data_IF_707024866111
#
_entry.id   IF_707024866111
#
_cell.length_a   1.000
_cell.length_b   1.000
_cell.length_c   1.000
_cell.angle_alpha   90.00
_cell.angle_beta   90.00
_cell.angle_gamma   90.00
#
_symmetry.space_group_name_H-M   'P 1'
#
loop_
_entity.id
_entity.type
_entity.pdbx_description
1 polymer ?
#
# COMPACT_ATOMS: atom_id res chain seq x y z
N UNK A 1 12.36 -17.03 -3.81
CA UNK A 1 11.68 -17.69 -5.33
C UNK A 1 11.35 -16.31 -6.25
N UNK A 2 12.22 -15.93 -7.47
CA UNK A 2 12.34 -14.80 -7.82
C UNK A 2 11.27 -14.82 -9.56
N UNK A 3 10.25 -14.15 -8.67
CA UNK A 3 9.39 -13.86 -9.87
C UNK A 3 9.98 -12.80 -11.10
N UNK A 4 10.05 -13.96 -11.83
CA UNK A 4 10.50 -13.55 -12.87
C UNK A 4 10.26 -11.93 -13.71
N UNK A 5 11.41 -11.41 -13.87
CA UNK A 5 11.64 -9.81 -14.31
C UNK A 5 10.57 -10.09 -15.34
N UNK A 6 9.88 -8.69 -15.91
CA UNK A 6 9.31 -8.53 -16.82
C UNK A 6 7.90 -9.25 -16.67
N UNK A 7 7.41 -10.15 -15.70
CA UNK A 7 5.89 -10.41 -15.73
C UNK A 7 5.26 -9.53 -16.06
N UNK A 8 3.77 -9.76 -16.58
CA UNK A 8 2.76 -8.44 -16.97
C UNK A 8 1.76 -9.48 -16.44
N UNK A 9 1.02 -8.59 -15.22
CA UNK A 9 -0.09 -9.39 -14.02
C UNK A 9 -1.44 -8.52 -15.20
N UNK A 10 -2.37 -9.27 -15.01
CA UNK A 10 -3.60 -8.42 -15.76
C UNK A 10 -3.63 -7.60 -17.06
N UNK A 11 -2.58 -8.32 -17.87
CA UNK A 11 -2.52 -7.60 -18.94
C UNK A 11 -2.38 -6.27 -19.04
N UNK A 12 -1.47 -5.60 -17.94
CA UNK A 12 -1.92 -4.17 -17.44
C UNK A 12 -0.69 -3.93 -16.61
N UNK A 13 0.07 -4.65 -15.41
CA UNK A 13 0.77 -4.39 -14.59
C UNK A 13 1.68 -4.91 -14.60
N UNK A 14 3.28 -4.25 -15.20
CA UNK A 14 4.46 -5.12 -15.46
C UNK A 14 5.49 -4.68 -14.43
N UNK A 15 5.49 -6.28 -13.52
CA UNK A 15 6.62 -6.11 -12.58
C UNK A 15 8.15 -5.52 -12.91
N UNK A 16 8.83 -4.77 -11.83
CA UNK A 16 10.31 -4.42 -12.38
C UNK A 16 10.91 -4.82 -11.39
N UNK A 17 11.32 -4.19 -10.12
CA UNK A 17 11.88 -4.96 -9.17
C UNK A 17 11.21 -5.27 -7.86
N UNK A 18 11.75 -6.01 -7.17
CA UNK A 18 11.39 -6.49 -5.60
C UNK A 18 11.78 -5.49 -4.66
N UNK A 19 10.71 -4.99 -3.94
CA UNK A 19 11.31 -3.77 -2.99
C UNK A 19 10.70 -4.12 -1.62
N UNK A 20 10.60 -4.96 -1.56
CA UNK A 20 9.92 -5.96 0.07
C UNK A 20 10.13 -7.33 0.01
N UNK A 21 10.69 -7.72 1.28
CA UNK A 21 9.96 -8.84 1.55
C UNK A 21 9.80 -9.44 3.05
N UNK A 22 9.19 -10.15 3.36
CA UNK A 22 8.78 -9.96 4.67
C UNK A 22 7.65 -11.44 5.11
N UNK A 23 7.32 -12.22 6.05
CA UNK A 23 6.66 -13.14 6.32
C UNK A 23 5.39 -13.83 5.32
N UNK A 24 4.86 -12.43 5.26
CA UNK A 24 3.66 -12.18 4.56
C UNK A 24 2.81 -12.09 2.81
N UNK A 25 4.52 -12.55 2.66
CA UNK A 25 5.19 -12.18 1.01
C UNK A 25 6.25 -11.19 0.51
N UNK A 26 6.09 -10.81 -0.64
CA UNK A 26 7.17 -9.99 -1.28
C UNK A 26 5.99 -8.57 -1.80
N UNK A 27 6.67 -7.37 -2.06
CA UNK A 27 6.60 -6.57 -2.45
C UNK A 27 6.86 -6.17 -3.71
N UNK A 28 6.29 -5.88 -4.71
CA UNK A 28 7.02 -5.07 -6.20
C UNK A 28 6.55 -3.73 -6.45
N UNK A 29 7.74 -3.37 -6.84
CA UNK A 29 7.59 -1.95 -7.85
C UNK A 29 7.10 -2.11 -9.04
N UNK A 30 6.19 -2.20 -9.41
CA UNK A 30 5.97 -1.96 -11.01
C UNK A 30 5.23 -0.68 -11.87
N UNK A 31 5.00 -0.89 -13.29
CA UNK A 31 3.86 0.03 -13.68
C UNK A 31 3.24 -0.56 -14.57
N UNK A 32 2.19 0.32 -14.60
CA UNK A 32 1.11 0.18 -15.98
C UNK A 32 1.71 0.38 -17.08
N UNK A 33 1.26 -0.55 -17.24
CA UNK A 33 2.25 -0.36 -18.97
C UNK A 33 1.12 0.63 -19.96
N UNK A 34 -0.03 0.94 -19.51
CA UNK A 34 -0.94 1.53 -20.54
C UNK A 34 -1.06 3.10 -19.88
N UNK A 35 -0.88 3.42 -18.73
CA UNK A 35 -0.70 4.61 -17.96
C UNK A 35 1.01 5.22 -17.64
N UNK A 36 1.80 4.71 -17.57
CA UNK A 36 2.73 4.48 -17.84
C UNK A 36 3.25 4.97 -15.71
N UNK A 37 2.03 4.63 -15.04
CA UNK A 37 1.88 5.29 -13.92
C UNK A 37 2.98 4.27 -12.64
N UNK A 38 3.68 4.58 -12.04
CA UNK A 38 4.18 3.76 -11.00
C UNK A 38 3.25 3.14 -9.71
N UNK A 39 3.29 1.73 -9.75
CA UNK A 39 2.43 0.65 -9.19
C UNK A 39 3.32 -0.18 -7.95
N UNK A 40 2.41 -0.23 -7.02
CA UNK A 40 3.46 -1.47 -6.06
C UNK A 40 2.59 -2.48 -5.67
N UNK A 41 2.88 -3.77 -6.44
CA UNK A 41 2.29 -5.06 -6.35
C UNK A 41 2.59 -5.91 -5.08
N UNK A 42 1.51 -6.32 -3.94
CA UNK A 42 1.66 -6.94 -2.69
C UNK A 42 1.39 -8.69 -3.72
N UNK A 43 2.81 -9.63 -3.57
CA UNK A 43 2.19 -11.08 -3.55
C UNK A 43 2.03 -12.07 -2.38
N UNK A 44 1.27 -13.02 -2.10
CA UNK A 44 1.03 -13.51 -0.75
C UNK A 44 0.65 -14.98 -1.95
N UNK A 45 1.42 -16.21 -1.14
CA UNK A 45 1.02 -17.55 -1.60
C UNK A 45 0.05 -18.22 -1.31
N UNK A 46 -0.70 -18.48 -2.24
CA UNK A 46 -1.83 -19.29 -1.95
C UNK A 46 -1.86 -20.23 -1.05
N UNK A 47 -0.68 -21.33 -1.00
CA UNK A 47 -1.09 -22.16 0.32
C UNK A 47 -0.54 -21.70 1.51
N UNK A 48 -0.50 -20.48 1.73
CA UNK A 48 -0.58 -19.72 2.92
C UNK A 48 -2.45 -19.82 3.51
N UNK A 49 -2.40 -20.27 4.72
CA UNK A 49 -3.31 -20.44 5.32
C UNK A 49 -4.54 -19.57 5.97
N UNK A 50 -3.35 -18.09 6.09
CA UNK A 50 -4.18 -17.04 6.40
C UNK A 50 -4.59 -15.96 5.39
N UNK A 51 -5.10 -16.30 4.25
CA UNK A 51 -5.39 -14.97 3.49
C UNK A 51 -5.24 -13.64 3.12
N UNK A 52 -4.42 -13.30 4.13
CA UNK A 52 -4.28 -11.67 4.31
C UNK A 52 -4.24 -10.51 3.84
N UNK A 53 -3.71 -10.97 2.31
CA UNK A 53 -3.73 -10.09 1.45
C UNK A 53 -5.53 -9.76 1.28
N UNK A 54 -6.32 -10.94 0.79
CA UNK A 54 -7.67 -10.91 0.40
C UNK A 54 -8.56 -9.67 1.26
N UNK A 55 -7.81 -9.90 2.59
CA UNK A 55 -8.58 -9.63 3.43
C UNK A 55 -8.40 -7.83 3.90
N UNK A 56 -6.92 -7.69 3.41
CA UNK A 56 -6.73 -6.39 3.37
C UNK A 56 -7.11 -5.53 2.03
N UNK A 57 -7.45 -6.41 1.37
CA UNK A 57 -7.78 -6.03 0.09
C UNK A 57 -9.54 -5.57 0.32
N UNK A 58 -10.09 -6.84 1.21
CA UNK A 58 -11.59 -6.25 1.21
C UNK A 58 -11.93 -4.62 1.92
N UNK A 59 -10.97 -4.98 3.22
CA UNK A 59 -10.99 -3.38 4.04
C UNK A 59 -10.55 -2.41 3.31
N UNK A 60 -9.93 -2.32 2.37
CA UNK A 60 -9.78 -0.95 1.81
C UNK A 60 -10.43 -0.64 0.65
N UNK A 61 -11.07 -1.57 0.16
CA UNK A 61 -12.06 -1.72 -0.84
C UNK A 61 -13.57 -1.06 0.33
N UNK A 62 -14.10 -1.68 1.19
CA UNK A 62 -14.78 -1.31 1.59
C UNK A 62 -14.89 0.66 2.09
N UNK A 63 -13.45 1.02 3.14
CA UNK A 63 -13.12 1.83 3.21
C UNK A 63 -13.18 3.70 2.17
N UNK A 64 -12.72 2.80 0.60
CA UNK A 64 -13.17 3.40 -0.52
C UNK A 64 -14.49 3.67 -0.67
N UNK A 65 -15.53 2.82 -0.59
CA UNK A 65 -16.84 2.79 -0.87
C UNK A 65 -17.48 4.03 0.18
N UNK A 66 -16.89 4.16 1.29
CA UNK A 66 -17.26 4.57 1.88
C UNK A 66 -16.91 5.95 2.02
N UNK A 67 -16.13 6.61 0.38
CA UNK A 67 -15.12 7.86 1.00
C UNK A 67 -14.71 8.08 1.87
N UNK A 68 -13.26 7.21 2.52
CA UNK A 68 -12.01 7.35 2.97
C UNK A 68 -11.28 8.23 2.74
N UNK A 69 -10.85 9.01 2.77
CA UNK A 69 -9.38 9.85 2.24
C UNK A 69 -8.40 9.10 2.71
N UNK A 70 -7.30 8.79 2.00
CA UNK A 70 -5.81 9.30 1.90
C UNK A 70 -5.43 7.21 2.20
N UNK A 71 -6.49 6.63 1.85
CA UNK A 71 -6.43 4.90 1.39
C UNK A 71 -6.04 4.40 0.05
N UNK A 72 -4.93 3.50 0.24
CA UNK A 72 -4.96 2.85 -1.21
C UNK A 72 -5.92 2.42 -2.23
N UNK A 73 -5.98 3.23 -3.03
CA UNK A 73 -7.31 2.58 -4.36
C UNK A 73 -6.48 1.72 -4.64
N UNK A 74 -7.67 0.54 -4.80
CA UNK A 74 -7.28 -1.01 -5.25
C UNK A 74 -7.52 -0.90 -6.41
N UNK A 75 -6.18 -0.67 -7.41
CA UNK A 75 -6.20 -1.32 -8.96
C UNK A 75 -6.95 -2.08 -9.10
N UNK A 76 -6.00 -3.90 -8.72
CA UNK A 76 -6.20 -4.90 -9.15
C UNK A 76 -5.95 -5.87 -8.22
N UNK A 77 -7.13 -6.89 -7.95
CA UNK A 77 -7.05 -8.16 -6.86
C UNK A 77 -7.06 -9.34 -7.76
N UNK A 78 -5.87 -10.17 -7.67
CA UNK A 78 -6.66 -11.81 -8.39
C UNK A 78 -5.34 -12.64 -8.46
N UNK A 79 -5.53 -13.50 -9.25
CA UNK A 79 -4.74 -14.66 -9.01
C UNK A 79 -2.87 -14.53 -9.73
N UNK A 80 -2.30 -14.42 -9.23
CA UNK A 80 -0.94 -14.96 -10.77
C UNK A 80 -0.51 -15.86 -10.16
N UNK A 81 -0.51 -17.08 -10.91
CA UNK A 81 0.46 -18.17 -10.55
C UNK A 81 -0.06 -19.07 -9.46
N UNK A 82 0.85 -19.32 -8.36
CA UNK A 82 1.27 -19.82 -7.24
C UNK A 82 0.60 -18.86 -6.17
N UNK A 83 0.14 -17.54 -6.46
CA UNK A 83 0.44 -16.16 -5.52
C UNK A 83 -1.34 -15.43 -6.15
N UNK A 84 -1.50 -14.85 -4.71
CA UNK A 84 -2.66 -14.18 -5.09
C UNK A 84 -1.80 -12.30 -4.73
N UNK A 85 -2.20 -11.20 -6.11
CA UNK A 85 -1.65 -10.55 -6.34
C UNK A 85 -2.62 -9.30 -5.63
N UNK A 86 -2.39 -8.34 -5.28
CA UNK A 86 -2.73 -6.86 -4.81
C UNK A 86 -2.03 -5.94 -5.38
N UNK A 87 -2.73 -5.15 -6.51
CA UNK A 87 -1.98 -3.86 -7.08
C UNK A 87 -2.41 -2.59 -6.49
N UNK A 88 -1.71 -1.64 -5.72
CA UNK A 88 -1.76 -0.53 -5.25
C UNK A 88 -1.29 0.52 -5.55
N UNK A 89 -1.26 2.24 -5.58
CA UNK A 89 -0.97 2.82 -6.27
C UNK A 89 0.82 2.77 -5.28
N UNK A 90 1.83 3.46 -6.26
CA UNK A 90 3.14 3.59 -5.70
C UNK A 90 3.38 4.65 -4.78
N UNK A 91 4.18 4.54 -3.45
CA UNK A 91 4.32 5.81 -2.72
C UNK A 91 5.76 5.92 -2.57
N UNK A 92 6.45 7.03 -2.60
CA UNK A 92 7.81 7.24 -2.72
C UNK A 92 8.55 6.87 -1.41
N UNK A 93 7.47 6.89 -0.19
CA UNK A 93 8.64 6.81 1.28
C UNK A 93 7.45 6.60 2.16
N UNK A 94 8.01 5.66 3.16
CA UNK A 94 7.13 5.59 4.50
C UNK A 94 7.65 6.60 5.52
N UNK A 95 6.86 7.70 5.81
CA UNK A 95 7.07 8.29 7.05
C UNK A 95 8.63 8.31 8.11
N UNK A 96 8.67 7.01 8.23
CA UNK A 96 10.15 6.71 8.79
C UNK A 96 11.52 7.36 7.81
N UNK A 97 11.40 6.85 6.90
CA UNK A 97 12.38 7.36 6.03
C UNK A 97 11.71 8.11 5.05
N UNK A 98 11.11 9.49 5.50
CA UNK A 98 10.97 10.73 4.77
C UNK A 98 11.63 11.71 5.93
N UNK A 99 11.60 11.06 7.53
CA UNK A 99 12.40 11.95 8.23
C UNK A 99 13.69 11.92 8.60
N UNK A 100 13.98 10.80 7.83
CA UNK A 100 15.60 10.44 7.26
C UNK A 100 16.14 11.22 6.18
N UNK A 101 15.55 11.86 5.48
CA UNK A 101 15.85 12.25 4.08
C UNK A 101 15.17 13.91 4.39
N UNK A 102 14.57 14.06 4.91
CA UNK A 102 14.00 15.33 5.40
C UNK A 102 13.99 16.09 6.51
N UNK A 103 14.65 17.51 6.43
CA UNK A 103 14.16 18.13 8.10
C UNK A 103 12.85 18.39 8.66
N UNK A 104 12.43 17.77 9.87
CA UNK A 104 11.33 18.49 9.89
C UNK A 104 11.18 19.68 11.04
N UNK A 105 10.69 20.95 10.44
CA UNK A 105 10.24 22.17 11.43
C UNK A 105 8.77 21.05 12.26
N UNK A 106 9.18 22.34 13.22
CA UNK A 106 7.83 22.21 14.04
C UNK A 106 6.70 22.63 13.39
N UNK A 107 6.01 23.10 12.48
CA UNK A 107 5.22 23.07 11.53
C UNK A 107 4.77 22.32 10.85
N UNK A 108 5.66 21.84 10.40
CA UNK A 108 5.88 20.62 8.98
C UNK A 108 5.32 18.86 10.29
N UNK A 109 5.36 19.24 11.27
CA UNK A 109 5.44 18.00 12.39
C UNK A 109 4.05 18.46 12.82
N UNK A 110 3.62 19.32 13.07
CA UNK A 110 2.03 19.70 13.04
C UNK A 110 1.33 18.85 12.25
N UNK A 111 1.68 19.66 10.81
CA UNK A 111 0.39 19.32 9.92
C UNK A 111 0.86 17.24 9.21
N UNK A 112 1.52 16.66 9.55
CA UNK A 112 2.11 15.70 9.63
C UNK A 112 1.03 15.02 10.55
N UNK A 113 1.05 15.33 11.86
CA UNK A 113 0.01 14.55 13.05
C UNK A 113 -1.22 14.77 13.16
N UNK A 114 -1.68 15.91 12.56
CA UNK A 114 -2.78 16.45 12.29
C UNK A 114 -3.33 15.82 10.93
N UNK A 115 -2.39 15.20 9.65
CA UNK A 115 -2.91 14.34 8.69
C UNK A 115 -3.17 12.73 9.58
N UNK A 116 -2.20 12.61 9.76
CA UNK A 116 -2.32 11.07 10.75
C UNK A 116 -3.75 10.92 11.99
N UNK A 117 -3.95 11.82 12.19
CA UNK A 117 -4.83 11.72 13.38
C UNK A 117 -6.36 12.19 12.26
N UNK A 118 -6.46 12.50 11.34
CA UNK A 118 -7.74 13.08 10.65
C UNK A 118 -7.87 11.55 9.93
N UNK A 119 -6.91 10.82 9.30
CA UNK A 119 -7.05 9.58 8.68
C UNK A 119 -7.25 8.74 9.71
N UNK A 120 -7.11 8.45 11.15
CA UNK A 120 -7.58 7.65 11.80
C UNK A 120 -8.54 7.63 12.18
N UNK A 121 -9.39 9.06 12.45
CA UNK A 121 -10.52 9.51 12.78
C UNK A 121 -11.10 9.04 11.49
N UNK A 122 -11.02 9.04 10.40
CA UNK A 122 -12.02 8.70 9.21
C UNK A 122 -12.42 6.83 9.33
N UNK A 123 -11.33 6.55 9.43
CA UNK A 123 -11.48 5.04 9.57
C UNK A 123 -11.67 4.59 10.52
N UNK A 124 -12.22 4.97 11.67
CA UNK A 124 -12.51 4.84 13.08
C UNK A 124 -14.44 5.35 12.96
N UNK A 125 -14.31 6.22 11.90
CA UNK A 125 -15.74 6.29 11.70
C UNK A 125 -16.41 5.63 11.25
N UNK A 126 -15.85 5.00 10.07
CA UNK A 126 -16.41 3.85 9.49
C UNK A 126 -15.76 2.05 10.09
N UNK A 127 -15.96 2.50 11.40
CA UNK A 127 -15.84 1.01 12.33
C UNK A 127 -14.92 -0.02 12.04
N UNK A 128 -13.73 0.86 11.23
CA UNK A 128 -12.15 -0.20 10.99
C UNK A 128 -11.40 0.50 12.17
N UNK A 129 -10.05 -0.37 12.87
CA UNK A 129 -9.55 -0.13 13.75
C UNK A 129 -8.28 -1.21 12.78
N UNK A 130 -6.96 -0.21 12.72
CA UNK A 130 -5.96 -0.55 11.87
C UNK A 130 -4.97 -1.67 12.60
N UNK A 131 -5.17 -1.65 13.83
CA UNK A 131 -4.33 -2.59 14.48
C UNK A 131 -2.41 -2.68 14.60
N UNK A 132 -2.25 -1.99 13.45
CA UNK A 132 -0.46 -1.52 13.51
C UNK A 132 -0.35 -0.47 12.98
N UNK A 133 -0.68 1.07 13.92
CA UNK A 133 -0.16 1.88 13.90
C UNK A 133 0.98 2.17 14.16
N UNK A 134 1.64 2.51 13.24
CA UNK A 134 3.81 2.89 13.04
C UNK A 134 3.87 3.85 12.08
N UNK A 135 4.92 4.49 11.78
CA UNK A 135 5.40 5.67 10.70
C UNK A 135 5.66 5.05 9.61
N UNK A 136 5.31 3.39 9.92
CA UNK A 136 5.81 2.51 8.26
C UNK A 136 4.85 2.26 7.86
N UNK A 137 3.84 1.94 7.99
CA UNK A 137 2.85 2.30 8.08
C UNK A 137 2.15 3.59 7.15
N UNK A 138 2.50 4.48 7.26
CA UNK A 138 2.22 6.06 6.99
C UNK A 138 2.91 5.99 5.34
N UNK A 139 2.77 6.18 4.60
CA UNK A 139 3.54 6.50 2.96
C UNK A 139 3.13 7.90 2.80
N UNK A 140 3.98 8.55 2.18
CA UNK A 140 4.17 9.61 1.40
C UNK A 140 4.17 9.40 0.17
N UNK A 141 3.29 10.45 -1.02
CA UNK A 141 2.76 10.73 -2.00
C UNK A 141 2.65 12.59 -2.27
N UNK A 142 3.39 13.17 -3.03
CA UNK A 142 3.71 13.97 -2.87
C UNK A 142 2.96 15.41 -2.37
N UNK A 143 3.72 14.90 -0.68
CA UNK A 143 3.41 15.55 0.53
C UNK A 143 2.66 15.11 1.34
N UNK A 144 1.17 14.55 0.72
CA UNK A 144 0.13 13.92 1.46
C UNK A 144 0.32 12.35 2.70
N UNK A 145 -0.26 12.23 3.43
CA UNK A 145 0.01 10.46 4.14
C UNK A 145 -1.17 10.01 3.44
N UNK A 146 -0.71 8.47 3.17
CA UNK A 146 -1.87 7.52 2.90
C UNK A 146 -0.95 6.28 3.73
N UNK A 147 -2.08 6.06 4.63
CA UNK A 147 -2.04 4.70 5.59
C UNK A 147 -2.36 3.45 4.68
N UNK A 148 -1.38 2.16 4.82
CA UNK A 148 -1.52 1.08 4.26
C UNK A 148 -1.35 -0.34 5.44
N UNK A 149 -1.41 -1.10 4.69
CA UNK A 149 -1.02 -2.73 5.50
C UNK A 149 -2.39 -2.76 6.93
N UNK A 150 -3.60 -2.67 6.42
CA UNK A 150 -4.80 -3.23 7.30
C UNK A 150 -4.60 -4.63 7.49
#
# INVERSE_FOLDING_TARGET
>A
MDIQHDLVIAHKYKIIQCIGSGTFGNVYKGVNVKTQDNIAIKMEDKRTSYKLLKRETSIMKYLYEHHCRNIPAVHWFGPVNDYMGLVIPFYECSLIQYRKIKSITLSKLNAIMTQCVSILESIHNNMVIHRDIKPQNFMVKQGELFLIDF
#
